data_IF_581746710972
#
_entry.id   IF_581746710972
#
_cell.length_a   1.000
_cell.length_b   1.000
_cell.length_c   1.000
_cell.angle_alpha   90.00
_cell.angle_beta   90.00
_cell.angle_gamma   90.00
#
_symmetry.space_group_name_H-M   'P 1'
#
loop_
_entity.id
_entity.type
_entity.pdbx_description
1 polymer ?
#
# COMPACT_ATOMS: atom_id res chain seq x y z
N UNK A 1 -5.03 -27.15 -18.16
CA UNK A 1 -6.30 -26.18 -17.11
C UNK A 1 -5.98 -24.47 -17.61
N UNK A 2 -7.13 -23.82 -18.04
CA UNK A 2 -7.60 -23.25 -19.08
C UNK A 2 -6.81 -22.01 -18.71
N UNK A 3 -6.59 -20.97 -19.55
CA UNK A 3 -5.58 -20.09 -20.00
C UNK A 3 -6.63 -18.90 -19.98
N UNK A 4 -7.90 -19.00 -20.57
CA UNK A 4 -9.56 -18.31 -20.06
C UNK A 4 -9.32 -18.41 -18.78
N UNK A 5 -9.75 -19.46 -18.00
CA UNK A 5 -9.88 -19.38 -16.69
C UNK A 5 -9.22 -18.63 -15.93
N UNK A 6 -7.92 -18.70 -16.22
CA UNK A 6 -6.58 -17.70 -15.08
C UNK A 6 -7.06 -16.38 -15.70
N UNK A 7 -7.37 -15.88 -17.31
CA UNK A 7 -7.56 -14.75 -17.39
C UNK A 7 -8.67 -14.02 -17.17
N UNK A 8 -9.86 -15.33 -16.82
CA UNK A 8 -11.06 -14.48 -16.07
C UNK A 8 -10.60 -14.35 -14.71
N UNK A 9 -9.95 -15.34 -14.54
CA UNK A 9 -9.87 -15.31 -12.24
C UNK A 9 -8.64 -13.42 -12.04
N UNK A 10 -7.89 -13.69 -12.65
CA UNK A 10 -7.05 -12.42 -13.08
C UNK A 10 -7.86 -11.38 -12.96
N UNK A 11 -8.59 -11.21 -13.60
CA UNK A 11 -9.57 -10.08 -14.26
C UNK A 11 -10.65 -9.64 -13.58
N UNK A 12 -11.12 -10.84 -12.91
CA UNK A 12 -11.92 -10.83 -11.47
C UNK A 12 -11.49 -10.58 -10.31
N UNK A 13 -9.95 -10.89 -9.75
CA UNK A 13 -9.35 -10.45 -9.02
C UNK A 13 -9.26 -8.85 -9.30
N UNK A 14 -8.55 -8.44 -10.34
CA UNK A 14 -8.55 -7.14 -10.70
C UNK A 14 -9.59 -5.90 -10.14
N UNK A 15 -10.86 -6.99 -10.70
CA UNK A 15 -12.61 -6.10 -10.06
C UNK A 15 -12.87 -6.09 -8.71
N UNK A 16 -12.17 -6.84 -8.11
CA UNK A 16 -12.94 -7.43 -6.45
C UNK A 16 -11.97 -6.32 -5.60
N UNK A 17 -12.35 -6.25 -4.27
CA UNK A 17 -11.30 -5.50 -2.99
C UNK A 17 -9.73 -5.76 -3.44
N UNK A 18 -9.02 -7.22 -3.52
CA UNK A 18 -8.21 -7.32 -4.16
C UNK A 18 -7.01 -6.87 -4.98
N UNK A 19 -8.11 -6.33 -5.96
CA UNK A 19 -7.85 -5.47 -7.02
C UNK A 19 -7.23 -4.14 -6.40
N UNK A 20 -8.20 -3.23 -5.80
CA UNK A 20 -8.48 -2.59 -4.94
C UNK A 20 -7.06 -2.06 -4.05
N UNK A 21 -7.06 -3.46 -3.50
CA UNK A 21 -5.59 -3.52 -2.47
C UNK A 21 -4.15 -3.55 -3.58
N UNK A 22 -4.33 -4.25 -4.59
CA UNK A 22 -2.81 -4.11 -5.43
C UNK A 22 -2.74 -2.90 -5.66
N UNK A 23 -3.52 -1.98 -6.01
CA UNK A 23 -3.55 -1.10 -6.53
C UNK A 23 -2.81 0.41 -5.28
N UNK A 24 -3.67 0.08 -4.21
CA UNK A 24 -3.34 0.93 -2.81
C UNK A 24 -1.87 0.32 -2.08
N UNK A 25 -1.56 -1.24 -2.63
CA UNK A 25 -0.21 -1.21 -2.26
C UNK A 25 0.83 -0.55 -3.25
N UNK A 26 0.72 -0.71 -4.78
CA UNK A 26 1.76 0.00 -5.57
C UNK A 26 1.80 1.72 -5.18
N UNK A 27 0.46 1.98 -4.67
CA UNK A 27 0.64 3.51 -4.44
C UNK A 27 1.28 4.02 -3.41
N UNK A 28 1.29 3.09 -2.03
CA UNK A 28 2.05 3.27 -0.70
C UNK A 28 3.30 2.94 -1.05
N UNK A 29 3.91 1.75 -1.82
CA UNK A 29 5.25 1.44 -2.00
C UNK A 29 5.87 3.07 -2.60
N UNK A 30 5.71 3.30 -3.98
CA UNK A 30 5.97 4.56 -4.72
C UNK A 30 6.12 5.97 -3.41
N UNK A 31 5.32 6.28 -3.00
CA UNK A 31 5.10 7.03 -1.51
C UNK A 31 6.41 7.21 -0.71
N UNK A 32 6.55 6.09 -0.29
CA UNK A 32 7.79 5.43 1.14
C UNK A 32 8.85 5.80 0.15
N UNK A 33 9.06 5.01 -1.21
CA UNK A 33 10.55 5.19 -2.39
C UNK A 33 10.28 6.97 -1.95
N UNK A 34 9.78 7.30 -2.88
CA UNK A 34 9.57 9.27 -2.80
C UNK A 34 10.23 9.60 -1.61
N UNK A 35 9.20 9.38 -0.03
CA UNK A 35 9.75 10.00 0.94
C UNK A 35 10.92 9.47 1.35
N UNK A 36 11.22 8.09 1.31
CA UNK A 36 12.89 7.98 1.66
C UNK A 36 14.00 8.58 0.79
N UNK A 37 13.84 8.94 -0.19
CA UNK A 37 14.38 10.01 -1.51
C UNK A 37 14.94 11.48 -1.10
N UNK A 38 13.36 11.95 -0.73
CA UNK A 38 13.67 13.28 -0.13
C UNK A 38 14.05 12.97 1.39
N UNK A 39 14.09 12.44 1.97
CA UNK A 39 14.73 12.41 3.28
C UNK A 39 16.46 12.11 3.42
N UNK A 40 16.86 11.22 2.63
CA UNK A 40 18.44 10.72 2.22
C UNK A 40 19.19 12.20 1.20
N UNK A 41 18.41 13.33 0.98
CA UNK A 41 18.36 14.86 0.71
C UNK A 41 18.49 15.73 1.36
N UNK A 42 17.74 15.79 2.15
CA UNK A 42 17.76 16.59 3.47
C UNK A 42 18.29 15.92 4.77
N UNK A 43 19.35 16.60 4.81
CA UNK A 43 20.26 16.17 6.55
C UNK A 43 19.24 16.01 7.40
N UNK A 44 19.68 14.64 7.84
CA UNK A 44 18.70 13.72 8.24
C UNK A 44 17.72 14.32 9.06
N UNK A 45 16.65 14.46 9.12
CA UNK A 45 15.72 15.08 10.47
C UNK A 45 15.28 13.88 11.12
N UNK A 46 15.47 13.56 12.48
CA UNK A 46 15.69 12.06 13.10
C UNK A 46 14.20 12.01 13.37
N UNK A 47 13.22 13.19 13.27
CA UNK A 47 12.04 13.42 13.83
C UNK A 47 10.88 13.07 12.67
N UNK A 48 11.25 13.58 11.11
CA UNK A 48 10.57 12.78 10.02
C UNK A 48 10.93 11.57 9.56
N UNK A 49 11.86 11.28 9.83
CA UNK A 49 12.47 9.61 9.64
C UNK A 49 11.94 8.61 10.84
N UNK A 50 11.37 9.19 12.08
CA UNK A 50 11.06 7.99 13.17
C UNK A 50 9.97 8.24 12.49
N UNK A 51 8.72 8.99 12.13
CA UNK A 51 7.28 9.44 11.99
C UNK A 51 7.51 8.08 10.05
N UNK A 52 8.39 9.03 8.94
CA UNK A 52 8.36 7.83 7.93
C UNK A 52 8.25 5.96 8.47
N UNK A 53 9.20 5.99 8.78
CA UNK A 53 9.48 4.57 9.91
C UNK A 53 8.26 4.13 10.05
N UNK A 54 7.92 4.96 11.26
CA UNK A 54 6.11 4.46 12.03
C UNK A 54 4.77 4.44 10.87
N UNK A 55 5.25 4.93 9.86
CA UNK A 55 3.75 4.96 8.53
C UNK A 55 4.10 3.64 7.72
N UNK A 56 5.24 3.67 7.99
CA UNK A 56 5.97 2.65 6.28
C UNK A 56 5.80 0.87 7.41
N UNK A 57 5.43 0.97 8.88
CA UNK A 57 5.31 -0.42 9.79
C UNK A 57 4.22 -0.45 9.65
N UNK A 58 3.03 0.62 9.31
CA UNK A 58 1.74 0.71 9.75
C UNK A 58 0.75 0.79 8.13
N UNK A 59 1.68 0.69 6.88
CA UNK A 59 1.57 0.27 5.46
C UNK A 59 1.69 -1.41 5.49
N UNK A 60 2.65 -1.64 5.86
CA UNK A 60 3.21 -3.04 6.08
C UNK A 60 1.80 -4.15 6.60
N UNK A 61 1.72 -3.38 8.12
CA UNK A 61 0.95 -4.68 9.13
C UNK A 61 -0.46 -4.56 8.05
N UNK A 62 -0.90 -3.18 7.27
CA UNK A 62 -2.67 -3.25 6.56
C UNK A 62 -2.20 -4.32 5.39
N UNK A 63 -1.33 -4.15 4.98
CA UNK A 63 -0.64 -5.14 3.86
C UNK A 63 -1.07 -6.71 3.82
N UNK A 64 0.26 -6.90 5.28
CA UNK A 64 -0.15 -8.32 5.73
C UNK A 64 -1.13 -8.89 6.45
N UNK A 65 -2.11 -7.97 6.68
CA UNK A 65 -3.18 -8.54 7.53
C UNK A 65 -4.40 -8.28 5.92
N UNK A 66 -3.90 -8.18 5.06
CA UNK A 66 -4.68 -8.37 3.79
C UNK A 66 -4.65 -9.82 2.79
N UNK A 67 -2.89 -10.14 2.77
CA UNK A 67 -2.83 -11.28 2.42
C UNK A 67 -3.07 -12.77 3.08
N UNK A 68 -3.71 -12.42 3.80
CA UNK A 68 -4.68 -13.41 4.99
C UNK A 68 -6.00 -13.54 4.43
N UNK A 69 -6.61 -12.51 3.61
CA UNK A 69 -8.09 -12.64 3.81
C UNK A 69 -8.86 -13.79 2.82
N UNK A 70 -9.96 -14.24 3.03
CA UNK A 70 -10.61 -14.59 2.25
C UNK A 70 -11.10 -13.76 1.20
N UNK A 71 -11.20 -14.43 -0.91
CA UNK A 71 -11.47 -13.26 -1.93
C UNK A 71 -12.78 -12.62 -1.54
N UNK A 72 -13.57 -12.84 -0.52
CA UNK A 72 -14.41 -12.15 -0.62
C UNK A 72 -14.27 -11.48 0.64
N UNK A 73 -13.18 -11.21 0.78
CA UNK A 73 -13.06 -10.30 2.26
C UNK A 73 -13.49 -8.51 2.40
N UNK A 74 -13.41 -7.50 2.84
CA UNK A 74 -13.59 -6.44 3.51
C UNK A 74 -12.04 -5.68 3.07
N UNK A 75 -11.27 -6.17 1.74
CA UNK A 75 -10.21 -5.68 1.24
C UNK A 75 -10.33 -4.32 0.96
N UNK A 76 -11.65 -4.07 0.23
CA UNK A 76 -11.64 -2.53 -0.02
C UNK A 76 -11.24 -1.54 0.86
N UNK A 77 -11.39 -2.17 2.63
CA UNK A 77 -11.27 -1.18 4.04
C UNK A 77 -9.91 -1.23 3.98
N UNK A 78 -9.06 -2.27 3.75
CA UNK A 78 -7.52 -2.07 4.23
C UNK A 78 -6.91 -1.80 3.21
N UNK A 79 -7.48 -1.32 1.67
CA UNK A 79 -6.84 -0.76 0.26
C UNK A 79 -7.45 0.61 0.88
N UNK A 80 -8.42 1.20 1.21
CA UNK A 80 -8.50 2.85 1.81
C UNK A 80 -8.08 2.86 2.68
N UNK A 81 -7.61 2.06 3.85
CA UNK A 81 -6.74 2.36 4.93
C UNK A 81 -5.00 2.82 4.32
N UNK A 82 -4.54 1.92 3.83
CA UNK A 82 -3.51 1.91 3.06
C UNK A 82 -3.39 3.18 2.06
N UNK A 83 -3.97 3.55 1.39
CA UNK A 83 -4.23 4.92 0.63
C UNK A 83 -4.19 5.92 1.55
N UNK A 84 -5.02 6.22 2.67
CA UNK A 84 -4.90 6.87 3.90
C UNK A 84 -3.02 7.30 4.79
N UNK A 85 -3.02 6.04 4.97
CA UNK A 85 -0.86 5.87 5.09
C UNK A 85 -0.08 6.74 3.81
N UNK A 86 -0.38 6.33 2.97
CA UNK A 86 0.50 7.04 1.58
C UNK A 86 0.01 8.41 1.89
N UNK A 87 -1.26 8.92 1.77
CA UNK A 87 -1.43 10.44 2.10
C UNK A 87 -0.58 10.59 3.05
N UNK A 88 -0.65 10.56 4.36
CA UNK A 88 0.23 10.79 5.44
C UNK A 88 1.65 10.51 5.27
N UNK A 89 2.22 9.82 4.34
CA UNK A 89 3.58 10.03 3.99
C UNK A 89 3.95 11.17 3.32
N UNK A 90 3.46 11.33 2.19
CA UNK A 90 3.43 12.20 1.03
C UNK A 90 3.22 13.98 2.00
N UNK A 91 2.40 14.06 2.88
CA UNK A 91 1.88 15.41 3.49
C UNK A 91 3.65 15.61 4.53
N UNK A 92 4.02 14.75 5.01
CA UNK A 92 5.26 14.85 5.42
C UNK A 92 6.51 15.88 4.71
N UNK A 93 6.65 16.01 3.37
CA UNK A 93 6.80 16.50 2.33
C UNK A 93 6.52 17.96 1.99
N UNK A 94 5.21 18.42 2.33
CA UNK A 94 4.37 18.95 1.68
C UNK A 94 4.46 20.46 2.16
#
# INVERSE_FOLDING_TARGET
MAVIQKFIEDTFDMMTGLGEMKVSEAIFLDALDCASKRLSESAGDGILMRKLISLAYKGQNIIKMCVHLPRDSKAKKYAFALNQVSHEIDSLFS
#
